data_IF_224398304061
#
_entry.id   IF_224398304061
#
_cell.length_a   1.000
_cell.length_b   1.000
_cell.length_c   1.000
_cell.angle_alpha   90.00
_cell.angle_beta   90.00
_cell.angle_gamma   90.00
#
_symmetry.space_group_name_H-M   'P 1'
#
loop_
_entity.id
_entity.type
_entity.pdbx_description
1 polymer ?
#
# COMPACT_ATOMS: atom_id res chain seq x y z
N UNK A 1 -16.90 -10.07 0.40
CA UNK A 1 -15.35 -10.31 0.47
C UNK A 1 -14.80 -9.60 2.37
N UNK A 2 -14.03 -9.77 2.85
CA UNK A 2 -13.25 -8.91 3.98
C UNK A 2 -13.25 -7.80 3.28
N UNK A 3 -13.18 -6.52 4.60
CA UNK A 3 -12.67 -5.35 4.38
C UNK A 3 -11.19 -4.51 4.17
N UNK A 4 -10.66 -5.90 4.84
CA UNK A 4 -9.05 -5.69 4.55
C UNK A 4 -8.45 -6.56 3.18
N UNK A 5 -7.85 -5.86 2.85
CA UNK A 5 -7.31 -7.38 1.30
C UNK A 5 -5.90 -7.04 1.12
N UNK A 6 -4.98 -7.70 1.79
CA UNK A 6 -4.18 -8.18 1.56
C UNK A 6 -2.78 -8.77 1.21
N UNK A 7 -2.32 -8.62 0.34
CA UNK A 7 -0.83 -8.81 -1.24
C UNK A 7 0.10 -9.37 -0.98
N UNK A 8 0.54 -10.34 -0.67
CA UNK A 8 1.38 -10.80 -0.69
C UNK A 8 2.20 -11.80 -1.99
N UNK A 9 3.61 -11.67 -1.48
CA UNK A 9 4.55 -12.83 -2.48
C UNK A 9 6.03 -12.44 -2.81
N UNK A 10 6.69 -12.88 -3.61
CA UNK A 10 7.98 -12.51 -3.40
C UNK A 10 8.60 -11.25 -3.86
N UNK A 11 9.21 -10.43 -3.98
CA UNK A 11 9.82 -9.48 -4.28
C UNK A 11 10.09 -9.52 -5.09
N UNK A 12 9.27 -8.40 -6.55
CA UNK A 12 9.23 -8.54 -7.95
C UNK A 12 7.97 -8.69 -8.50
N UNK A 13 7.21 -9.58 -7.73
CA UNK A 13 6.48 -10.84 -8.24
C UNK A 13 5.66 -10.08 -9.09
N UNK A 14 5.51 -8.66 -9.05
CA UNK A 14 4.22 -7.92 -9.54
C UNK A 14 3.12 -7.70 -8.31
N UNK A 15 3.23 -7.45 -6.81
CA UNK A 15 2.39 -6.98 -5.87
C UNK A 15 1.79 -5.36 -6.31
N UNK A 16 2.46 -4.65 -6.70
CA UNK A 16 2.15 -2.93 -6.89
C UNK A 16 1.79 -3.15 -8.44
N UNK A 17 1.65 -4.03 -9.04
CA UNK A 17 1.28 -4.39 -10.66
C UNK A 17 -0.36 -4.43 -10.06
N UNK A 18 -0.17 -5.67 -9.38
CA UNK A 18 -1.79 -5.95 -9.14
C UNK A 18 -2.75 -4.94 -8.21
N UNK A 19 -1.92 -4.34 -7.40
CA UNK A 19 -2.92 -3.13 -6.59
C UNK A 19 -3.25 -2.06 -7.34
N UNK A 20 -2.58 -1.88 -8.85
CA UNK A 20 -2.41 -0.43 -9.25
C UNK A 20 -3.41 -1.04 -10.27
N UNK A 21 -3.56 -1.82 -10.69
CA UNK A 21 -4.62 -2.17 -11.63
C UNK A 21 -5.90 -2.13 -11.00
N UNK A 22 -6.27 -2.71 -10.09
CA UNK A 22 -7.54 -2.83 -9.22
C UNK A 22 -7.85 -1.14 -8.68
N UNK A 23 -6.68 -0.47 -8.37
CA UNK A 23 -7.12 0.83 -8.07
C UNK A 23 -7.67 1.81 -9.25
N UNK A 24 -7.09 1.60 -10.36
CA UNK A 24 -7.59 2.08 -11.55
C UNK A 24 -8.95 1.55 -12.06
N UNK A 25 -9.36 0.43 -11.83
CA UNK A 25 -10.84 -0.30 -11.83
C UNK A 25 -11.89 0.08 -10.89
N UNK A 26 -11.14 0.67 -9.68
CA UNK A 26 -11.99 1.22 -9.07
C UNK A 26 -12.18 2.55 -8.66
N UNK A 27 -11.19 3.30 -9.53
CA UNK A 27 -11.54 4.78 -10.05
C UNK A 27 -12.21 4.85 -11.52
N UNK A 28 -12.29 3.63 -12.30
CA UNK A 28 -13.55 3.77 -13.00
C UNK A 28 -14.56 3.63 -12.90
N UNK A 29 -14.71 2.94 -12.13
CA UNK A 29 -16.52 2.72 -12.12
C UNK A 29 -16.72 4.05 -10.93
N UNK A 30 -15.99 5.23 -10.64
CA UNK A 30 -16.60 6.22 -9.71
C UNK A 30 -16.17 6.42 -8.23
N UNK A 31 -15.54 5.29 -7.96
CA UNK A 31 -14.88 4.99 -6.51
C UNK A 31 -13.76 5.88 -6.04
N UNK A 32 -14.30 6.69 -5.15
CA UNK A 32 -12.91 7.45 -4.19
C UNK A 32 -11.70 6.81 -3.74
N UNK A 33 -10.60 6.79 -4.12
CA UNK A 33 -9.42 5.49 -4.33
C UNK A 33 -8.67 6.75 -3.50
N UNK A 34 -7.99 6.92 -2.46
CA UNK A 34 -6.50 7.41 -1.83
C UNK A 34 -5.47 6.76 -1.04
N UNK A 35 -4.67 7.05 -0.36
CA UNK A 35 -3.49 6.42 0.04
C UNK A 35 -1.99 6.48 -1.16
N UNK A 36 -1.36 5.85 -0.17
CA UNK A 36 0.16 5.81 -1.19
C UNK A 36 0.81 4.55 -2.40
N UNK A 37 1.34 5.08 -2.95
CA UNK A 37 2.04 3.80 -3.88
C UNK A 37 3.33 4.68 -3.49
N UNK A 38 4.41 3.20 -4.06
CA UNK A 38 5.42 3.30 -4.43
C UNK A 38 6.21 3.17 -5.36
N UNK A 39 6.55 3.31 -6.20
CA UNK A 39 7.77 2.91 -7.67
C UNK A 39 9.29 3.08 -7.24
N UNK A 40 9.58 1.69 -7.93
CA UNK A 40 11.32 2.07 -8.34
C UNK A 40 11.60 2.68 -9.09
N UNK A 41 12.59 3.60 -8.51
CA UNK A 41 13.62 4.54 -9.64
C UNK A 41 14.88 3.85 -9.76
N UNK A 42 15.14 4.24 -11.43
CA UNK A 42 16.54 3.74 -11.93
C UNK A 42 17.17 4.44 -12.44
N UNK A 43 18.32 4.39 -12.22
CA UNK A 43 19.15 5.36 -13.14
C UNK A 43 20.79 4.13 -13.69
N UNK A 44 20.80 4.80 -15.58
CA UNK A 44 22.07 3.69 -15.98
C UNK A 44 21.53 2.72 -15.82
N UNK A 45 19.94 1.72 -16.10
CA UNK A 45 19.38 0.45 -15.64
C UNK A 45 19.68 0.04 -13.87
N UNK A 46 20.27 0.79 -13.29
CA UNK A 46 21.02 0.68 -12.14
C UNK A 46 19.76 1.09 -11.20
N UNK A 47 19.30 0.13 -10.35
CA UNK A 47 17.55 0.65 -9.35
C UNK A 47 18.53 1.57 -7.98
N UNK A 48 18.09 3.27 -7.91
CA UNK A 48 18.74 4.11 -7.44
C UNK A 48 18.06 4.63 -5.84
N UNK A 49 16.66 3.89 -6.13
CA UNK A 49 16.22 3.96 -5.09
C UNK A 49 14.43 3.62 -5.14
N UNK A 50 13.64 4.13 -4.72
CA UNK A 50 11.86 3.98 -4.51
C UNK A 50 10.86 5.64 -4.05
N UNK A 51 10.48 5.75 -5.11
CA UNK A 51 9.52 7.25 -4.67
C UNK A 51 8.58 6.59 -4.09
N UNK A 52 7.76 7.59 -3.41
CA UNK A 52 6.81 7.65 -2.73
C UNK A 52 5.56 8.65 -3.62
N UNK A 53 4.88 7.58 -4.32
CA UNK A 53 3.62 9.00 -5.34
C UNK A 53 2.25 8.54 -3.70
N UNK A 54 1.46 10.24 -3.95
CA UNK A 54 0.21 10.18 -2.90
C UNK A 54 -0.93 10.05 -4.10
N UNK A 55 -2.19 9.10 -4.07
CA UNK A 55 -3.06 8.95 -5.13
C UNK A 55 -3.76 10.14 -4.85
N UNK A 56 -4.13 10.69 -3.94
CA UNK A 56 -5.06 11.93 -4.11
C UNK A 56 -4.71 13.35 -4.88
N UNK A 57 -3.40 13.38 -4.32
CA UNK A 57 -2.71 15.06 -5.15
C UNK A 57 -2.20 14.95 -6.26
N UNK A 58 -1.40 13.86 -6.14
CA UNK A 58 0.11 13.77 -6.86
C UNK A 58 1.28 13.94 -6.56
N UNK A 59 1.07 14.39 -5.56
CA UNK A 59 2.13 14.78 -4.22
C UNK A 59 3.53 13.29 -4.70
N UNK A 60 4.90 13.95 -4.28
CA UNK A 60 5.72 13.02 -4.53
C UNK A 60 6.83 13.23 -3.33
N UNK A 61 7.38 12.41 -3.33
CA UNK A 61 8.46 12.54 -2.37
C UNK A 61 9.23 11.17 -2.41
N UNK A 62 10.63 10.89 -1.82
CA UNK A 62 11.75 9.71 -2.43
C UNK A 62 11.48 8.73 -0.63
N UNK A 63 11.10 7.73 -1.00
CA UNK A 63 10.76 6.73 0.63
C UNK A 63 12.16 6.65 0.49
N UNK A 64 13.33 6.00 -0.27
CA UNK A 64 14.38 5.55 0.18
C UNK A 64 15.13 5.92 -1.15
N UNK A 65 17.09 6.10 -0.83
CA UNK A 65 18.01 6.23 -1.80
C UNK A 65 19.26 5.50 -1.82
N UNK A 66 20.18 5.49 -2.67
CA UNK A 66 21.68 4.74 -2.27
C UNK A 66 22.39 6.39 -1.83
N UNK A 67 21.86 7.64 -2.31
CA UNK A 67 22.54 8.96 -1.90
C UNK A 67 21.97 9.43 -0.89
N UNK A 68 21.24 8.79 -0.14
CA UNK A 68 20.43 9.66 1.17
C UNK A 68 21.26 9.61 1.93
N UNK A 69 21.98 10.51 2.85
CA UNK A 69 22.88 10.52 3.85
C UNK A 69 22.44 9.60 5.00
N UNK A 70 21.27 11.06 5.41
CA UNK A 70 20.55 10.10 7.06
C UNK A 70 19.46 9.05 6.63
N UNK A 71 19.39 8.62 8.11
CA UNK A 71 18.12 8.07 8.21
C UNK A 71 18.48 6.35 8.22
N UNK A 72 17.15 5.23 8.87
CA UNK A 72 17.94 4.00 8.42
C UNK A 72 17.81 3.09 7.12
N UNK A 73 18.84 2.41 7.65
CA UNK A 73 19.15 1.37 6.75
C UNK A 73 18.90 0.62 6.46
N UNK A 74 18.67 0.26 5.05
CA UNK A 74 17.48 -1.20 4.20
C UNK A 74 18.34 -1.45 3.30
N UNK A 75 19.12 -2.64 3.32
CA UNK A 75 20.29 -2.98 2.40
C UNK A 75 21.01 -1.65 1.77
N UNK A 76 20.96 -1.74 0.66
CA UNK A 76 22.40 -0.43 0.04
C UNK A 76 21.66 0.90 0.18
N UNK A 77 20.12 1.11 0.54
CA UNK A 77 19.60 2.59 0.77
C UNK A 77 19.29 2.76 1.81
N UNK A 78 19.06 4.31 1.78
CA UNK A 78 18.60 5.12 3.11
C UNK A 78 17.51 5.51 2.89
N UNK A 79 16.23 5.16 4.09
CA UNK A 79 15.01 5.30 4.44
C UNK A 79 14.69 7.33 4.18
N UNK A 80 14.33 7.71 3.82
CA UNK A 80 13.59 9.62 4.29
C UNK A 80 12.38 9.17 4.37
N UNK A 81 13.10 9.57 6.24
CA UNK A 81 11.51 9.51 6.80
C UNK A 81 10.67 10.65 6.83
N UNK A 82 11.36 11.86 6.38
CA UNK A 82 10.70 13.13 6.05
C UNK A 82 9.56 13.07 4.95
N UNK A 83 9.98 12.60 4.08
CA UNK A 83 9.32 12.29 3.00
C UNK A 83 8.26 11.13 2.97
N UNK A 84 8.84 10.26 3.54
CA UNK A 84 7.61 9.37 3.90
C UNK A 84 6.54 9.91 4.85
N UNK A 85 6.79 10.49 5.77
CA UNK A 85 5.59 10.87 6.83
C UNK A 85 5.02 12.43 6.25
N UNK A 86 5.55 13.29 5.26
CA UNK A 86 5.09 13.75 4.51
C UNK A 86 4.12 14.01 3.35
N UNK A 87 4.58 13.05 2.55
CA UNK A 87 3.85 12.28 1.69
C UNK A 87 3.27 10.84 1.22
N UNK A 88 3.86 9.93 2.09
CA UNK A 88 3.04 8.77 2.85
C UNK A 88 2.04 8.46 3.12
N UNK A 89 2.44 9.09 4.90
CA UNK A 89 1.57 9.14 5.86
C UNK A 89 0.26 10.49 5.58
N UNK A 90 0.84 11.20 4.89
CA UNK A 90 -0.58 12.37 5.56
C UNK A 90 -1.68 11.92 3.91
N UNK A 91 -1.24 11.23 2.90
CA UNK A 91 -2.09 10.55 1.68
C UNK A 91 -2.59 9.55 2.38
N UNK A 92 -2.17 8.53 3.15
CA UNK A 92 -3.16 7.51 4.36
C UNK A 92 -4.11 8.19 4.81
N UNK A 93 -3.51 8.97 5.43
CA UNK A 93 -4.69 10.05 6.63
C UNK A 93 -5.37 10.12 5.67
N UNK A 94 -5.48 11.04 4.81
CA UNK A 94 -6.53 12.16 3.82
C UNK A 94 -7.31 11.10 3.40
N UNK A 95 -7.10 9.77 2.86
CA UNK A 95 -7.81 8.82 2.19
C UNK A 95 -8.53 8.23 3.75
N UNK A 96 -8.09 7.79 4.56
CA UNK A 96 -8.81 7.66 6.04
C UNK A 96 -10.32 8.81 6.34
N UNK A 97 -10.13 9.97 6.26
CA UNK A 97 -11.26 10.92 6.16
C UNK A 97 -11.80 10.83 5.10
N UNK A 98 -11.71 11.18 3.43
CA UNK A 98 -12.30 11.53 2.74
C UNK A 98 -12.59 10.29 1.83
N UNK A 99 -12.03 9.66 1.82
CA UNK A 99 -11.81 8.24 0.39
C UNK A 99 -13.28 7.37 0.70
N UNK A 100 -13.27 6.71 -0.55
CA UNK A 100 -14.13 5.42 0.16
C UNK A 100 -12.68 3.72 0.50
N UNK A 101 -11.96 4.16 -0.63
CA UNK A 101 -10.68 2.96 -0.79
C UNK A 101 -9.45 3.55 0.02
N UNK A 102 -8.67 3.02 0.92
CA UNK A 102 -7.36 3.28 0.92
C UNK A 102 -6.63 2.38 0.53
N UNK A 103 -5.02 2.78 -0.38
CA UNK A 103 -4.42 2.04 -1.01
C UNK A 103 -3.15 2.00 -0.49
N UNK A 104 -1.96 1.28 -0.20
CA UNK A 104 -1.09 1.26 0.67
C UNK A 104 -0.18 0.11 -0.36
N UNK A 105 1.28 0.93 -0.54
CA UNK A 105 1.88 0.07 -2.05
C UNK A 105 3.23 0.33 -0.78
N UNK A 106 4.33 -0.47 0.04
CA UNK A 106 4.27 -1.31 0.53
C UNK A 106 4.28 -1.36 2.29
N UNK A 107 3.50 -2.10 3.00
CA UNK A 107 3.66 -2.51 4.37
C UNK A 107 4.86 -3.35 4.34
N UNK A 108 6.30 -2.27 4.78
CA UNK A 108 7.52 -3.30 4.58
C UNK A 108 8.74 -2.51 5.68
N UNK A 109 10.06 -3.16 5.11
CA UNK A 109 10.48 -2.93 6.01
C UNK A 109 11.33 -1.67 6.27
N UNK A 110 10.81 -0.78 5.02
CA UNK A 110 11.14 0.34 5.00
C UNK A 110 10.57 1.75 5.71
N UNK A 111 8.91 1.27 5.34
CA UNK A 111 7.89 2.25 6.03
C UNK A 111 7.76 1.86 7.34
N UNK A 112 8.32 0.48 8.15
CA UNK A 112 7.76 0.54 9.08
C UNK A 112 8.65 0.83 10.43
N UNK A 113 9.68 1.73 9.50
CA UNK A 113 10.70 2.96 10.43
C UNK A 113 9.64 3.65 10.92
N UNK A 114 8.84 4.37 10.55
CA UNK A 114 8.29 5.21 10.75
C UNK A 114 6.79 4.77 11.72
N UNK A 115 6.70 5.47 13.08
CA UNK A 115 6.04 5.34 14.08
C UNK A 115 4.54 5.80 14.06
N UNK A 116 4.73 7.02 12.95
CA UNK A 116 3.38 7.75 12.65
C UNK A 116 2.76 7.04 11.06
N UNK A 117 3.80 6.09 10.35
CA UNK A 117 3.23 4.98 9.17
C UNK A 117 2.27 3.85 9.88
N UNK A 118 3.01 3.50 11.13
CA UNK A 118 2.19 2.42 11.27
C UNK A 118 0.69 2.86 12.74
N UNK A 119 0.93 4.16 13.17
CA UNK A 119 -0.16 4.77 13.75
C UNK A 119 -1.66 4.67 12.27
N UNK A 120 -0.71 5.36 11.36
CA UNK A 120 -1.58 5.86 10.28
C UNK A 120 -2.18 4.69 9.93
N UNK A 121 -1.48 3.62 9.06
CA UNK A 121 -2.03 2.36 9.06
C UNK A 121 -2.82 1.04 9.86
N UNK A 122 -2.54 1.35 11.44
CA UNK A 122 -3.44 0.88 11.89
C UNK A 122 -5.09 1.61 12.02
N UNK A 123 -4.85 2.71 12.12
CA UNK A 123 -5.90 3.64 12.22
C UNK A 123 -7.13 3.34 10.51
N UNK A 124 -6.32 2.70 9.53
CA UNK A 124 -7.29 2.84 8.11
C UNK A 124 -7.45 1.23 8.52
N UNK A 125 -6.97 0.27 9.43
CA UNK A 125 -7.63 -0.99 9.35
C UNK A 125 -8.89 -0.87 10.59
N UNK A 126 -8.55 0.02 11.01
CA UNK A 126 -9.94 0.54 12.13
C UNK A 126 -10.74 1.20 11.90
N UNK A 127 -10.97 1.81 10.57
CA UNK A 127 -11.93 2.61 9.66
C UNK A 127 -13.19 1.54 9.42
N UNK A 128 -14.11 2.12 8.76
CA UNK A 128 -14.57 1.43 8.03
C UNK A 128 -14.67 1.11 6.36
N UNK A 129 -13.63 1.47 6.51
CA UNK A 129 -13.25 1.79 4.54
C UNK A 129 -12.95 0.60 4.04
N UNK A 130 -12.66 0.26 2.70
CA UNK A 130 -11.86 -0.56 2.02
C UNK A 130 -10.32 -0.43 2.29
N UNK A 131 -9.69 -1.52 2.74
CA UNK A 131 -8.11 -1.22 2.52
C UNK A 131 -7.55 -2.45 1.49
N UNK A 132 -7.07 -1.76 0.79
CA UNK A 132 -6.12 -2.78 -0.04
C UNK A 132 -4.52 -2.44 0.18
N UNK A 133 -3.77 -3.67 0.30
CA UNK A 133 -2.50 -3.07 0.86
C UNK A 133 -1.42 -4.09 0.37
N UNK A 134 -0.55 -3.99 0.26
CA UNK A 134 0.86 -4.95 -0.77
C UNK A 134 1.49 -5.05 0.86
N UNK A 135 2.01 -6.09 1.12
CA UNK A 135 2.55 -6.41 2.42
C UNK A 135 4.40 -7.32 2.11
N UNK A 136 4.97 -6.78 2.36
CA UNK A 136 6.52 -7.34 2.84
C UNK A 136 6.45 -8.77 2.52
N UNK A 137 6.75 -9.81 2.33
CA UNK A 137 6.82 -11.29 2.63
C UNK A 137 7.24 -11.71 3.88
N UNK A 138 8.21 -11.12 4.39
CA UNK A 138 8.70 -11.62 5.83
C UNK A 138 7.99 -10.59 6.64
N UNK A 139 6.95 -9.78 6.53
CA UNK A 139 6.72 -8.86 7.54
C UNK A 139 5.33 -9.29 8.05
N UNK A 140 5.45 -10.26 9.05
CA UNK A 140 4.10 -10.33 9.75
C UNK A 140 4.07 -9.79 11.35
N UNK A 141 4.89 -9.28 12.09
CA UNK A 141 4.97 -8.99 13.58
C UNK A 141 4.18 -7.61 13.38
N UNK A 142 4.51 -6.47 12.95
CA UNK A 142 3.34 -5.53 12.80
C UNK A 142 1.72 -5.88 12.40
N UNK A 143 1.66 -6.54 11.53
CA UNK A 143 0.47 -7.25 11.14
C UNK A 143 -0.47 -7.97 11.94
N UNK A 144 -0.11 -8.95 12.49
CA UNK A 144 -0.36 -9.91 13.58
C UNK A 144 -1.38 -8.69 14.88
N UNK A 145 0.03 -8.17 15.57
CA UNK A 145 -0.28 -7.19 16.15
C UNK A 145 -1.55 -6.61 15.64
N UNK A 146 -1.67 -6.05 14.91
CA UNK A 146 -3.00 -4.59 14.63
C UNK A 146 -3.78 -5.51 13.92
N UNK A 147 -4.10 -7.02 12.89
CA UNK A 147 -5.11 -7.57 12.78
C UNK A 147 -5.25 -8.50 13.96
N UNK A 148 -5.11 -9.12 15.35
CA UNK A 148 -5.58 -9.99 15.77
C UNK A 148 -6.59 -9.66 16.73
N UNK A 149 -6.84 -8.51 16.60
CA UNK A 149 -8.30 -8.06 16.87
C UNK A 149 -9.59 -7.85 15.84
N UNK A 150 -9.26 -8.49 14.39
CA UNK A 150 -10.08 -7.95 13.41
C UNK A 150 -10.46 -9.43 12.61
N UNK A 151 -11.22 -10.27 12.64
CA UNK A 151 -11.69 -11.13 11.50
C UNK A 151 -11.84 -10.52 10.40
N UNK A 152 -11.48 -9.79 9.57
CA UNK A 152 -11.99 -8.85 9.04
C UNK A 152 -10.74 -8.90 7.56
N UNK A 153 -9.76 -9.36 7.53
CA UNK A 153 -8.49 -9.60 6.67
C UNK A 153 -8.93 -10.66 5.80
N UNK A 154 -8.30 -10.24 4.54
CA UNK A 154 -8.33 -11.55 3.53
C UNK A 154 -6.86 -11.47 3.07
N UNK A 155 -6.20 -12.47 2.64
CA UNK A 155 -5.19 -12.68 2.21
C UNK A 155 -5.15 -13.12 0.32
N UNK A 156 -4.15 -12.36 -0.17
CA UNK A 156 -4.07 -12.55 -1.30
C UNK A 156 -2.61 -13.13 -1.94
N UNK A 157 -1.70 -14.68 -2.45
CA UNK A 157 -0.92 -14.90 -2.70
C UNK A 157 -0.58 -14.35 -3.85
N UNK A 158 0.09 -13.41 -4.57
CA UNK A 158 0.68 -12.85 -5.72
C UNK A 158 1.71 -14.26 -6.03
N UNK A 159 1.55 -14.37 -7.18
CA UNK A 159 2.59 -15.68 -7.99
C UNK A 159 2.42 -14.77 -9.82
N UNK A 160 3.85 -15.48 -9.95
CA UNK A 160 3.62 -15.32 -11.40
C UNK A 160 2.48 -16.25 -12.30
N UNK A 161 1.71 -17.28 -11.79
CA UNK A 161 0.85 -18.03 -12.82
C UNK A 161 -0.45 -17.28 -12.48
N UNK A 162 -0.56 -16.43 -11.25
CA UNK A 162 -1.76 -15.87 -10.92
C UNK A 162 -2.23 -14.14 -11.49
N UNK A 163 -0.66 -13.42 -11.36
CA UNK A 163 -0.62 -12.22 -11.06
C UNK A 163 -1.50 -11.54 -12.47
N UNK A 164 -1.80 -11.82 -14.12
CA UNK A 164 -2.50 -11.38 -14.82
C UNK A 164 -3.49 -11.20 -14.48
N UNK A 165 -4.36 -12.16 -13.52
CA UNK A 165 -5.71 -12.10 -13.32
C UNK A 165 -6.09 -11.85 -12.20
N UNK A 166 -5.32 -12.12 -11.12
CA UNK A 166 -5.59 -11.84 -9.76
C UNK A 166 -6.94 -9.85 -9.34
N UNK A 167 -6.08 -9.15 -10.12
CA UNK A 167 -6.65 -7.58 -9.99
C UNK A 167 -7.94 -8.50 -10.46
N UNK A 168 -8.44 -9.00 -11.28
CA UNK A 168 -10.35 -8.59 -11.84
C UNK A 168 -10.88 -9.72 -10.49
N UNK A 169 -10.30 -10.73 -9.77
CA UNK A 169 -10.74 -11.50 -8.94
C UNK A 169 -10.96 -9.99 -7.73
N UNK A 170 -10.26 -9.33 -7.30
CA UNK A 170 -10.05 -8.67 -6.37
C UNK A 170 -10.66 -7.15 -6.43
N UNK A 171 -10.62 -7.01 -7.69
CA UNK A 171 -11.30 -5.82 -8.47
C UNK A 171 -13.33 -5.98 -7.91
N UNK A 172 -13.24 -7.65 -8.37
CA UNK A 172 -15.14 -8.03 -8.22
C UNK A 172 -15.42 -7.93 -6.75
N UNK A 173 -14.81 -8.33 -5.86
CA UNK A 173 -14.94 -8.89 -4.60
C UNK A 173 -14.75 -6.88 -4.13
N UNK A 174 -14.09 -6.48 -4.47
CA UNK A 174 -14.35 -5.01 -3.57
C UNK A 174 -15.21 -4.09 -4.19
N UNK A 175 -15.60 -4.14 -5.44
CA UNK A 175 -17.10 -3.45 -6.04
C UNK A 175 -18.34 -4.18 -4.83
N UNK A 176 -18.17 -6.00 -5.33
CA UNK A 176 -19.39 -6.46 -4.32
C UNK A 176 -19.99 -5.59 -2.82
N UNK A 177 -18.50 -5.45 -2.40
CA UNK A 177 -18.29 -4.84 -0.76
C UNK A 177 -19.03 -3.59 -0.97
N UNK A 178 -18.41 -2.58 -1.90
CA UNK A 178 -18.83 -1.38 -1.67
C UNK A 178 -19.94 -0.92 -1.99
N UNK A 179 -20.70 -1.37 -3.31
CA UNK A 179 -21.83 -1.60 -3.28
C UNK A 179 -23.04 -2.58 -2.50
N UNK A 180 -22.45 -3.04 -1.22
CA UNK A 180 -23.37 -3.46 -0.19
C UNK A 180 -23.41 -2.65 1.02
N UNK A 181 -22.44 -1.66 0.79
CA UNK A 181 -22.61 -1.04 1.59
C UNK A 181 -23.52 0.68 1.41
N UNK A 182 -23.86 0.76 0.08
CA UNK A 182 -24.76 1.79 -0.40
C UNK A 182 -26.03 2.07 -0.44
N UNK A 183 -26.31 0.07 0.00
CA UNK A 183 -27.97 -0.35 0.20
C UNK A 183 -28.32 -0.11 1.52
#
# INVERSE_FOLDING_TARGET
MKRILLLTGSPGVGKTTVLVRVVEGLKSKGYSVGGMLSREVRSGGNRVGFEILSLTDNQRGWLAQVDQKQGPQVGKYRVNLFDLDRVGVAAIAEAVDVCEVIAVDEIGPMELFSDSFKETVTRAFQSKKLVIATVHWRERGFLTSVLDKTNDAQWFNVSIDNRERLHELILKGATDFLESRTR
#
